data_IF_993144555769
#
_entry.id   IF_993144555769
#
_cell.length_a   1.000
_cell.length_b   1.000
_cell.length_c   1.000
_cell.angle_alpha   90.00
_cell.angle_beta   90.00
_cell.angle_gamma   90.00
#
_symmetry.space_group_name_H-M   'P 1'
#
loop_
_entity.id
_entity.type
_entity.pdbx_description
1 polymer ?
#
# COMPACT_ATOMS: atom_id res chain seq x y z
N UNK A 1 -15.58 0.79 -13.24
CA UNK A 1 -15.96 2.16 -12.76
C UNK A 1 -15.65 2.86 -14.05
N UNK A 2 -15.29 2.43 -15.21
CA UNK A 2 -14.93 3.63 -16.22
C UNK A 2 -15.54 4.08 -17.27
N UNK A 3 -16.56 2.92 -17.29
CA UNK A 3 -17.72 3.86 -18.34
C UNK A 3 -18.03 5.52 -17.88
N UNK A 4 -18.32 5.85 -16.59
CA UNK A 4 -18.42 7.51 -16.43
C UNK A 4 -17.26 8.20 -16.45
N UNK A 5 -16.03 7.62 -16.55
CA UNK A 5 -14.87 8.51 -16.79
C UNK A 5 -14.40 8.86 -19.13
N UNK A 6 -15.50 7.12 -19.23
CA UNK A 6 -14.90 7.00 -20.70
C UNK A 6 -16.14 8.06 -21.39
N UNK A 7 -17.08 7.91 -20.75
CA UNK A 7 -18.34 9.13 -21.32
C UNK A 7 -17.63 10.51 -21.50
N UNK A 8 -17.47 10.68 -20.17
CA UNK A 8 -16.85 11.98 -19.74
C UNK A 8 -15.63 12.70 -20.98
N UNK A 9 -14.60 11.75 -21.04
CA UNK A 9 -13.80 12.23 -21.99
C UNK A 9 -14.08 12.36 -23.44
N UNK A 10 -15.25 11.35 -23.97
CA UNK A 10 -15.91 11.68 -25.12
C UNK A 10 -16.51 12.64 -25.19
N UNK A 11 -17.28 13.07 -24.32
CA UNK A 11 -18.17 14.56 -24.57
C UNK A 11 -16.82 15.60 -24.83
N UNK A 12 -15.57 15.69 -23.63
CA UNK A 12 -14.92 17.02 -23.82
C UNK A 12 -14.32 16.77 -24.64
N UNK A 13 -13.44 15.88 -25.06
CA UNK A 13 -12.75 15.94 -26.25
C UNK A 13 -13.19 16.10 -27.66
N UNK A 14 -14.56 15.44 -27.81
CA UNK A 14 -15.39 15.65 -29.22
C UNK A 14 -16.04 16.97 -29.10
N UNK A 15 -16.12 17.69 -28.11
CA UNK A 15 -16.81 19.12 -27.84
C UNK A 15 -18.50 19.26 -27.96
N UNK A 16 -19.16 17.62 -27.87
CA UNK A 16 -20.32 17.03 -28.27
C UNK A 16 -21.22 17.12 -27.16
N UNK A 17 -22.42 16.97 -27.02
CA UNK A 17 -23.59 16.57 -26.50
C UNK A 17 -23.71 15.24 -26.24
N UNK A 18 -24.50 15.03 -25.14
CA UNK A 18 -24.91 13.41 -24.96
C UNK A 18 -25.83 12.79 -26.29
N UNK A 19 -26.46 13.69 -26.84
CA UNK A 19 -27.03 13.02 -28.15
C UNK A 19 -26.63 13.40 -29.55
N UNK A 20 -25.31 13.72 -29.71
CA UNK A 20 -24.64 13.74 -30.67
C UNK A 20 -23.80 12.62 -30.50
N UNK A 21 -23.54 12.30 -29.03
CA UNK A 21 -22.13 11.31 -28.74
C UNK A 21 -23.36 9.62 -29.23
N UNK A 22 -24.33 10.13 -28.87
CA UNK A 22 -25.44 8.60 -28.79
C UNK A 22 -25.70 8.07 -30.33
N UNK A 23 -25.66 9.19 -31.13
CA UNK A 23 -26.14 9.60 -32.70
C UNK A 23 -24.55 8.70 -33.35
N UNK A 24 -23.98 9.30 -32.74
CA UNK A 24 -22.56 8.30 -33.69
C UNK A 24 -22.24 7.45 -32.73
N UNK A 25 -22.34 6.82 -31.48
CA UNK A 25 -22.52 5.71 -31.37
C UNK A 25 -23.45 4.35 -31.45
N UNK A 26 -24.53 4.78 -32.18
CA UNK A 26 -25.55 4.16 -32.77
C UNK A 26 -26.45 3.57 -31.70
N UNK A 27 -26.79 4.45 -30.12
CA UNK A 27 -26.94 4.27 -29.27
C UNK A 27 -28.54 5.37 -28.81
N UNK A 28 -29.09 4.85 -27.74
CA UNK A 28 -30.55 5.75 -27.03
C UNK A 28 -29.52 6.55 -26.37
N UNK A 29 -29.91 7.89 -25.91
CA UNK A 29 -29.04 9.39 -25.31
C UNK A 29 -29.34 8.74 -23.96
N UNK A 30 -30.29 8.09 -23.26
CA UNK A 30 -30.37 7.58 -22.23
C UNK A 30 -29.34 6.57 -21.80
N UNK A 31 -28.78 5.98 -22.46
CA UNK A 31 -27.91 4.79 -22.06
C UNK A 31 -26.53 5.48 -21.90
N UNK A 32 -26.12 6.82 -23.01
CA UNK A 32 -25.49 8.00 -22.67
C UNK A 32 -25.57 8.03 -20.68
N UNK A 33 -26.56 8.51 -20.73
CA UNK A 33 -26.98 9.25 -19.10
C UNK A 33 -26.94 8.25 -18.39
N UNK A 34 -27.27 6.17 -18.48
CA UNK A 34 -26.84 5.36 -17.42
C UNK A 34 -25.61 5.09 -17.35
N UNK A 35 -24.48 5.03 -18.07
CA UNK A 35 -23.27 4.87 -18.72
C UNK A 35 -22.62 5.77 -17.44
N UNK A 36 -23.18 7.59 -17.81
CA UNK A 36 -22.80 8.14 -17.01
C UNK A 36 -22.54 8.26 -15.61
N UNK A 37 -23.99 6.98 -15.29
CA UNK A 37 -24.25 6.91 -13.89
C UNK A 37 -23.51 5.60 -13.25
N UNK A 38 -22.08 5.29 -13.69
CA UNK A 38 -21.85 4.03 -13.48
C UNK A 38 -22.36 3.01 -14.20
N UNK A 39 -23.25 2.59 -14.82
CA UNK A 39 -23.96 1.56 -15.70
C UNK A 39 -22.85 0.46 -16.16
N UNK A 40 -23.35 -0.40 -16.41
CA UNK A 40 -22.09 -1.58 -16.54
C UNK A 40 -22.38 -1.17 -18.12
N UNK A 41 -21.19 -0.92 -19.13
CA UNK A 41 -21.31 -0.73 -20.43
C UNK A 41 -20.50 -2.00 -21.16
N UNK A 42 -21.03 -2.57 -22.23
CA UNK A 42 -20.26 -3.86 -22.86
C UNK A 42 -18.88 -3.33 -23.25
N UNK A 43 -18.05 -4.48 -23.81
CA UNK A 43 -16.61 -4.40 -23.97
C UNK A 43 -16.96 -3.71 -25.95
N UNK A 44 -17.54 -3.98 -26.10
CA UNK A 44 -17.53 -3.47 -27.60
C UNK A 44 -18.10 -1.95 -27.84
N UNK A 45 -19.22 -1.80 -26.86
CA UNK A 45 -19.43 0.26 -26.31
C UNK A 45 -17.65 0.73 -25.69
N UNK A 46 -17.03 0.15 -25.17
CA UNK A 46 -15.86 0.39 -24.47
C UNK A 46 -14.74 1.04 -25.60
N UNK A 47 -14.60 -0.48 -26.70
CA UNK A 47 -13.76 -0.44 -27.52
C UNK A 47 -14.52 0.73 -28.50
N UNK A 48 -15.32 1.03 -28.73
CA UNK A 48 -15.64 1.92 -29.83
C UNK A 48 -15.62 3.39 -29.15
N UNK A 49 -15.39 3.05 -27.95
CA UNK A 49 -15.05 4.65 -27.55
C UNK A 49 -13.86 4.97 -27.27
N UNK A 50 -13.01 4.09 -26.89
CA UNK A 50 -12.09 4.30 -26.32
C UNK A 50 -11.36 4.43 -27.75
N UNK A 51 -11.53 4.07 -29.48
CA UNK A 51 -11.14 4.71 -30.81
C UNK A 51 -12.15 5.88 -30.82
N UNK A 52 -12.42 6.24 -30.27
CA UNK A 52 -13.19 8.03 -30.59
C UNK A 52 -12.33 8.83 -29.75
N UNK A 53 -12.06 8.46 -28.68
CA UNK A 53 -11.50 9.62 -27.75
C UNK A 53 -9.74 9.21 -28.40
N UNK A 54 -9.32 8.00 -28.41
CA UNK A 54 -7.80 7.80 -29.13
C UNK A 54 -6.88 7.77 -27.84
N UNK A 55 -7.45 7.02 -26.93
CA UNK A 55 -7.00 6.71 -25.61
C UNK A 55 -6.17 5.25 -25.09
N UNK A 56 -6.30 4.78 -26.26
CA UNK A 56 -5.87 3.04 -26.32
C UNK A 56 -6.08 2.67 -25.04
N UNK A 57 -5.38 1.61 -24.31
CA UNK A 57 -5.62 0.74 -23.48
C UNK A 57 -5.48 1.77 -21.70
N UNK A 58 -5.22 2.99 -22.18
CA UNK A 58 -4.86 3.89 -20.82
C UNK A 58 -6.02 3.68 -19.97
N UNK A 59 -6.27 3.72 -18.79
CA UNK A 59 -7.10 3.87 -17.49
C UNK A 59 -7.56 5.47 -18.05
N UNK A 60 -9.31 4.75 -18.88
CA UNK A 60 -10.07 5.94 -18.78
C UNK A 60 -9.80 7.07 -17.55
N UNK A 61 -10.53 6.65 -16.18
CA UNK A 61 -10.23 7.26 -15.12
C UNK A 61 -9.01 8.26 -15.28
N UNK A 62 -7.67 7.56 -15.36
CA UNK A 62 -6.60 8.48 -15.18
C UNK A 62 -6.66 9.86 -16.49
N UNK A 63 -6.51 9.40 -17.48
CA UNK A 63 -6.97 10.07 -18.81
C UNK A 63 -7.80 11.72 -18.39
N UNK A 64 -8.72 11.12 -17.76
CA UNK A 64 -9.74 11.91 -17.66
C UNK A 64 -9.40 13.00 -16.70
N UNK A 65 -8.61 12.44 -15.32
CA UNK A 65 -7.69 13.28 -14.17
C UNK A 65 -6.75 14.16 -14.84
N UNK A 66 -5.85 13.80 -15.33
CA UNK A 66 -5.00 14.36 -16.43
C UNK A 66 -5.49 15.34 -17.16
N UNK A 67 -6.23 15.74 -17.51
CA UNK A 67 -7.26 16.78 -18.67
C UNK A 67 -6.60 16.32 -20.13
N UNK A 68 -5.99 15.97 -20.17
CA UNK A 68 -5.91 15.43 -21.66
C UNK A 68 -4.68 13.96 -21.79
N UNK A 69 -4.63 13.07 -23.13
CA UNK A 69 -3.69 12.22 -23.57
C UNK A 69 -2.20 12.22 -23.12
N UNK A 70 -2.56 13.90 -23.80
CA UNK A 70 -0.84 14.28 -23.34
C UNK A 70 -0.39 14.58 -22.47
N UNK A 71 -1.21 15.29 -20.90
CA UNK A 71 -0.80 15.10 -19.93
C UNK A 71 -0.90 14.05 -19.00
N UNK A 72 -1.64 12.90 -19.55
CA UNK A 72 -1.39 11.86 -18.61
C UNK A 72 -0.36 10.98 -19.22
N UNK A 73 0.41 11.29 -20.33
CA UNK A 73 1.70 10.71 -20.69
C UNK A 73 3.11 11.43 -20.05
N UNK A 74 2.66 12.89 -19.58
CA UNK A 74 3.43 13.45 -18.56
C UNK A 74 4.18 13.68 -16.89
N UNK A 75 2.25 12.87 -16.34
CA UNK A 75 2.23 12.41 -15.31
C UNK A 75 3.00 10.66 -15.55
N UNK A 76 2.69 10.11 -16.15
CA UNK A 76 3.04 8.97 -16.36
C UNK A 76 4.58 8.67 -16.19
N UNK A 77 5.53 9.85 -17.22
CA UNK A 77 6.76 9.59 -16.86
C UNK A 77 7.00 10.31 -15.90
N UNK A 78 6.48 11.43 -15.01
CA UNK A 78 6.99 11.44 -13.53
C UNK A 78 6.68 10.77 -12.82
N UNK A 79 5.74 9.71 -12.66
CA UNK A 79 5.24 9.04 -11.83
C UNK A 79 6.21 7.48 -11.89
N UNK A 80 7.30 7.71 -13.00
CA UNK A 80 8.15 6.65 -13.15
C UNK A 80 9.31 6.61 -12.54
N UNK A 81 9.89 8.03 -12.97
CA UNK A 81 10.77 8.59 -12.57
C UNK A 81 10.92 8.80 -10.89
N UNK A 82 9.49 9.31 -10.36
CA UNK A 82 9.82 9.45 -9.14
C UNK A 82 9.89 8.07 -8.20
N UNK A 83 9.11 6.74 -8.84
CA UNK A 83 9.42 5.66 -8.72
C UNK A 83 10.61 4.87 -8.50
N UNK A 84 11.03 4.96 -9.54
CA UNK A 84 12.99 5.05 -9.86
C UNK A 84 13.81 5.78 -8.95
N UNK A 85 13.43 6.94 -8.52
CA UNK A 85 14.62 7.50 -7.96
C UNK A 85 14.06 7.23 -5.96
N UNK A 86 12.98 6.96 -5.90
CA UNK A 86 12.30 6.20 -4.64
C UNK A 86 12.94 4.68 -4.45
N UNK A 87 12.99 4.03 -5.33
CA UNK A 87 13.63 2.54 -5.35
C UNK A 87 15.28 2.88 -5.23
N UNK A 88 16.44 3.76 -5.65
CA UNK A 88 17.06 3.46 -5.79
C UNK A 88 17.98 4.01 -4.44
N UNK A 89 16.77 4.79 -3.87
CA UNK A 89 16.75 5.33 -2.30
C UNK A 89 16.30 4.00 -1.23
N UNK A 90 15.89 3.44 -1.30
CA UNK A 90 15.85 2.25 -0.38
C UNK A 90 16.93 1.80 0.14
N UNK A 91 16.43 1.31 1.70
CA UNK A 91 17.98 1.16 2.36
C UNK A 91 16.94 -0.32 3.42
N UNK A 92 15.84 -0.75 2.59
CA UNK A 92 15.25 -1.89 3.32
C UNK A 92 15.91 -3.02 3.49
N UNK A 93 16.76 -3.32 2.00
CA UNK A 93 16.85 -4.43 1.54
C UNK A 93 15.86 -5.77 0.98
N UNK A 94 14.96 -4.99 0.49
CA UNK A 94 13.78 -6.02 0.03
C UNK A 94 13.72 -4.94 -1.54
N UNK A 95 13.28 -5.71 -2.09
CA UNK A 95 12.57 -5.27 -3.65
C UNK A 95 11.21 -4.61 -3.33
N UNK A 96 10.68 -3.52 -3.69
CA UNK A 96 9.32 -3.21 -3.82
C UNK A 96 8.80 -3.00 -4.86
N UNK A 97 8.18 -4.38 -5.14
CA UNK A 97 7.56 -4.66 -6.65
C UNK A 97 6.53 -4.03 -7.26
N UNK A 98 5.77 -3.59 -6.70
CA UNK A 98 5.10 -2.42 -7.20
C UNK A 98 5.69 -0.95 -7.78
N UNK A 99 7.02 -0.25 -7.39
CA UNK A 99 7.19 0.58 -7.72
C UNK A 99 8.14 -0.07 -9.31
N UNK A 100 8.50 -0.99 -9.56
CA UNK A 100 8.67 -1.45 -10.78
C UNK A 100 8.12 -2.01 -11.69
N UNK A 101 6.75 -1.08 -11.60
CA UNK A 101 5.33 -1.76 -12.64
C UNK A 101 5.62 -2.52 -13.63
N UNK A 102 6.13 -3.65 -13.17
CA UNK A 102 5.97 -4.68 -14.04
C UNK A 102 4.56 -4.96 -14.72
N UNK A 103 3.91 -4.88 -14.13
CA UNK A 103 1.91 -5.14 -14.68
C UNK A 103 1.66 -3.58 -14.75
N UNK A 104 2.14 -2.46 -15.19
CA UNK A 104 1.09 -1.40 -15.51
C UNK A 104 0.65 -1.42 -14.94
N UNK A 105 0.51 -1.14 -13.59
CA UNK A 105 -0.70 -0.49 -12.64
C UNK A 105 -0.12 0.77 -11.75
N UNK A 106 1.38 1.25 -11.59
CA UNK A 106 1.80 1.90 -10.61
C UNK A 106 0.90 3.40 -11.02
N UNK A 107 0.69 3.73 -12.10
CA UNK A 107 -0.20 5.11 -12.39
C UNK A 107 -1.60 5.00 -12.10
N UNK A 108 -2.07 3.85 -11.83
CA UNK A 108 -3.39 3.64 -11.78
C UNK A 108 -4.04 3.61 -10.74
N UNK A 109 -2.96 2.98 -9.38
CA UNK A 109 -2.70 2.49 -7.87
C UNK A 109 -2.44 4.20 -7.05
N UNK A 110 -1.72 4.86 -8.07
CA UNK A 110 -0.97 6.48 -7.71
C UNK A 110 -2.24 7.25 -7.70
N UNK A 111 -3.02 7.14 -8.85
CA UNK A 111 -4.11 7.95 -9.35
C UNK A 111 -5.28 7.55 -7.69
N UNK A 112 -5.61 6.06 -7.76
CA UNK A 112 -6.55 6.01 -6.80
C UNK A 112 -6.69 6.60 -5.24
N UNK A 113 -4.92 6.42 -4.83
CA UNK A 113 -4.59 6.95 -3.39
C UNK A 113 -4.91 8.01 -3.50
N UNK A 114 -4.05 9.25 -4.98
CA UNK A 114 -4.42 10.88 -4.46
C UNK A 114 -6.15 11.05 -4.31
N UNK A 115 -7.20 10.07 -5.32
CA UNK A 115 -8.15 10.97 -5.38
C UNK A 115 -8.71 10.16 -4.18
N UNK A 116 -9.01 9.14 -3.52
CA UNK A 116 -9.25 8.63 -1.96
C UNK A 116 -8.70 9.42 -1.13
N UNK A 117 -7.29 10.10 -0.84
CA UNK A 117 -6.68 11.18 -0.17
C UNK A 117 -7.45 12.62 -0.04
N UNK A 118 -8.62 12.73 -1.77
CA UNK A 118 -8.92 14.15 -1.89
C UNK A 118 -8.10 15.07 -2.16
N UNK A 119 -7.03 14.83 -2.78
CA UNK A 119 -6.32 15.37 -3.47
C UNK A 119 -7.05 16.24 -5.28
N UNK A 120 -6.87 17.41 -5.15
CA UNK A 120 -7.91 18.19 -6.60
C UNK A 120 -5.69 18.23 -7.21
N UNK A 121 -5.92 17.73 -8.85
CA UNK A 121 -4.84 18.24 -9.29
C UNK A 121 -5.44 19.20 -10.07
N UNK A 122 -4.08 19.90 -10.80
CA UNK A 122 -4.40 20.43 -11.63
C UNK A 122 -5.03 20.59 -12.71
N UNK A 123 -5.31 21.48 -13.69
CA UNK A 123 -6.25 20.98 -14.70
C UNK A 123 -5.18 20.78 -15.96
N UNK A 124 -3.92 21.47 -15.79
CA UNK A 124 -3.19 21.18 -16.89
C UNK A 124 -1.74 20.93 -16.01
N UNK A 125 -0.61 20.08 -16.42
CA UNK A 125 0.50 19.23 -16.17
C UNK A 125 1.20 20.58 -15.87
N UNK A 126 1.86 20.77 -14.38
CA UNK A 126 2.10 21.75 -13.92
C UNK A 126 3.79 21.80 -14.92
N UNK A 127 3.88 23.31 -15.25
CA UNK A 127 4.85 23.56 -16.69
C UNK A 127 6.65 23.13 -15.92
N UNK A 128 6.34 23.86 -14.70
CA UNK A 128 7.51 23.10 -13.64
C UNK A 128 8.15 22.25 -13.88
N UNK A 129 6.96 21.02 -14.10
CA UNK A 129 7.30 19.06 -14.23
C UNK A 129 7.50 18.91 -15.34
N UNK A 130 7.42 19.83 -16.23
CA UNK A 130 7.66 19.32 -17.79
C UNK A 130 9.28 19.30 -18.14
N UNK A 131 9.50 18.35 -17.40
CA UNK A 131 11.55 18.16 -17.72
C UNK A 131 11.75 17.10 -18.18
N UNK A 132 12.90 17.15 -19.16
CA UNK A 132 13.30 15.68 -19.80
C UNK A 132 14.20 14.78 -18.74
N UNK A 133 13.71 14.04 -18.13
CA UNK A 133 13.84 12.71 -17.32
C UNK A 133 15.48 11.97 -17.81
N UNK A 134 15.47 11.86 -18.61
CA UNK A 134 16.08 11.13 -19.87
C UNK A 134 17.53 11.65 -20.29
N UNK A 135 17.71 13.24 -19.65
CA UNK A 135 18.90 14.08 -20.32
C UNK A 135 19.83 14.18 -19.47
N UNK A 136 20.73 13.37 -19.96
CA UNK A 136 22.15 13.72 -18.87
C UNK A 136 22.73 15.25 -19.32
N UNK A 137 22.10 16.32 -19.58
CA UNK A 137 22.72 17.89 -19.66
C UNK A 137 21.73 18.50 -18.71
N UNK A 138 20.59 17.68 -18.18
CA UNK A 138 19.85 18.53 -16.48
C UNK A 138 20.88 18.49 -15.72
N UNK A 139 21.10 19.29 -14.80
CA UNK A 139 21.60 19.41 -13.73
C UNK A 139 20.41 18.84 -12.92
N UNK A 140 20.49 17.99 -12.13
CA UNK A 140 20.05 16.55 -11.18
C UNK A 140 19.51 17.08 -9.80
N UNK A 141 20.79 17.90 -9.27
CA UNK A 141 20.34 18.48 -7.54
C UNK A 141 19.53 19.41 -8.07
N UNK A 142 19.18 20.14 -9.47
CA UNK A 142 18.30 21.62 -9.59
C UNK A 142 17.36 20.58 -9.74
N UNK A 143 16.69 19.64 -10.49
CA UNK A 143 15.89 18.66 -10.97
C UNK A 143 15.42 18.37 -9.19
N UNK A 144 15.86 17.41 -8.78
CA UNK A 144 15.60 16.99 -7.58
C UNK A 144 15.00 18.14 -6.82
N UNK A 145 15.72 19.00 -6.70
CA UNK A 145 14.83 20.44 -5.92
C UNK A 145 13.53 20.95 -6.16
N UNK A 146 13.63 21.11 -7.26
CA UNK A 146 12.00 21.23 -7.85
C UNK A 146 11.11 20.49 -7.87
N UNK A 147 11.37 19.14 -7.93
CA UNK A 147 10.70 18.03 -7.86
C UNK A 147 10.26 17.71 -5.92
N UNK A 148 11.45 17.81 -5.22
CA UNK A 148 10.67 16.78 -4.37
C UNK A 148 10.57 18.06 -3.05
N UNK A 149 11.11 19.72 -3.20
CA UNK A 149 10.87 20.62 -2.30
C UNK A 149 9.85 21.53 -2.69
N UNK A 150 9.87 22.00 -4.10
CA UNK A 150 8.83 23.18 -4.58
C UNK A 150 7.74 22.33 -5.21
N UNK A 151 7.29 21.90 -5.44
CA UNK A 151 6.21 21.22 -6.36
C UNK A 151 5.48 20.05 -5.14
N UNK A 152 4.39 20.61 -4.45
CA UNK A 152 3.52 19.67 -3.70
C UNK A 152 2.85 18.53 -4.38
N UNK A 153 2.79 18.16 -5.94
CA UNK A 153 2.29 17.15 -5.99
C UNK A 153 3.45 16.03 -6.22
N UNK A 154 4.50 16.32 -6.56
CA UNK A 154 5.72 15.30 -7.06
C UNK A 154 5.95 15.21 -5.87
N UNK A 155 6.42 16.21 -4.51
CA UNK A 155 6.74 16.00 -3.40
C UNK A 155 5.71 14.92 -2.74
N UNK A 156 4.36 15.01 -2.55
CA UNK A 156 3.62 13.89 -1.83
C UNK A 156 3.88 12.70 -2.63
N UNK A 157 3.95 12.30 -3.79
CA UNK A 157 3.96 10.95 -4.40
C UNK A 157 5.40 10.74 -4.26
N UNK A 158 6.21 11.44 -3.95
CA UNK A 158 7.71 10.92 -3.77
C UNK A 158 7.36 10.31 -2.26
N UNK A 159 6.82 11.05 -1.25
CA UNK A 159 6.62 11.02 -0.09
C UNK A 159 6.00 9.82 0.30
N UNK A 160 4.95 9.42 -0.58
CA UNK A 160 4.15 8.13 -0.30
C UNK A 160 4.89 6.81 -0.71
N UNK A 161 5.92 7.12 -1.65
CA UNK A 161 6.85 5.59 -2.39
C UNK A 161 8.22 5.80 -1.56
N UNK A 162 8.56 6.89 -1.17
CA UNK A 162 9.58 6.07 0.16
C UNK A 162 8.96 5.40 0.94
N UNK A 163 7.69 6.06 1.67
CA UNK A 163 6.90 5.19 2.73
C UNK A 163 6.59 4.26 2.74
N UNK A 164 6.83 3.95 1.08
CA UNK A 164 6.01 2.30 0.55
C UNK A 164 7.41 1.76 0.26
N UNK A 165 8.49 2.04 0.27
CA UNK A 165 9.74 0.91 0.71
C UNK A 165 9.40 0.42 1.32
N UNK A 166 9.51 1.49 2.86
CA UNK A 166 9.81 0.99 4.27
C UNK A 166 8.57 -0.15 4.64
N UNK A 167 7.60 0.26 4.05
CA UNK A 167 6.04 -0.20 4.55
C UNK A 167 6.21 -1.43 3.96
N UNK A 168 6.67 -1.47 2.76
CA UNK A 168 6.42 -2.43 1.70
C UNK A 168 8.23 -3.86 2.60
N UNK A 169 9.36 -3.45 2.68
CA UNK A 169 10.03 -3.91 3.02
C UNK A 169 9.69 -4.76 4.30
N UNK A 170 8.95 -3.97 5.34
CA UNK A 170 8.57 -4.86 6.66
C UNK A 170 7.11 -5.83 6.42
N UNK A 171 6.58 -5.81 5.35
CA UNK A 171 5.91 -6.47 5.00
C UNK A 171 6.70 -7.68 4.31
N UNK A 172 7.50 -7.44 3.61
CA UNK A 172 8.58 -8.59 2.63
C UNK A 172 9.10 -9.39 3.89
N UNK A 173 9.21 -8.73 4.68
CA UNK A 173 10.40 -9.84 6.08
C UNK A 173 9.84 -10.15 6.85
N UNK A 174 8.10 -9.96 7.36
CA UNK A 174 7.29 -10.51 8.20
C UNK A 174 6.47 -11.31 7.83
N UNK A 175 5.75 -10.76 6.49
CA UNK A 175 4.41 -11.49 6.50
C UNK A 175 4.37 -11.92 5.30
N UNK A 176 5.13 -11.62 4.07
CA UNK A 176 4.47 -12.45 2.70
C UNK A 176 5.06 -13.67 2.89
N UNK A 177 5.94 -14.42 3.21
CA UNK A 177 6.39 -15.70 3.58
C UNK A 177 4.77 -16.51 4.63
N UNK A 178 4.15 -15.60 5.19
CA UNK A 178 3.09 -16.62 6.06
C UNK A 178 2.03 -16.06 5.27
N UNK A 179 1.32 -15.01 4.68
CA UNK A 179 0.13 -14.91 3.72
C UNK A 179 0.60 -16.42 2.31
N UNK A 180 1.12 -16.67 2.54
CA UNK A 180 1.27 -18.06 1.02
C UNK A 180 0.99 -19.18 2.03
N UNK A 181 0.58 -19.28 3.66
CA UNK A 181 -0.32 -20.33 4.06
C UNK A 181 -1.93 -20.56 3.53
N UNK A 182 -2.03 -22.14 3.34
CA UNK A 182 -3.15 -22.29 2.60
C UNK A 182 -4.52 -21.93 3.70
N UNK A 183 -4.18 -21.36 4.91
CA UNK A 183 -5.42 -21.18 5.59
C UNK A 183 -5.68 -19.29 5.65
N UNK A 184 -4.58 -19.00 5.22
CA UNK A 184 -4.93 -17.35 4.86
C UNK A 184 -5.24 -17.15 3.43
N UNK A 185 -5.13 -17.94 2.38
CA UNK A 185 -5.12 -17.67 1.12
C UNK A 185 -6.75 -17.64 0.51
N UNK A 186 -7.57 -16.98 -0.22
CA UNK A 186 -8.73 -16.13 0.34
C UNK A 186 -9.66 -16.00 0.87
N UNK A 187 -9.05 -15.22 2.07
CA UNK A 187 -9.14 -14.25 3.04
C UNK A 187 -9.37 -13.31 3.16
N UNK A 188 -9.67 -12.57 4.24
CA UNK A 188 -9.39 -10.81 3.98
C UNK A 188 -8.17 -10.61 4.20
N UNK A 189 -7.27 -11.54 4.49
CA UNK A 189 -5.05 -11.18 4.58
C UNK A 189 -4.77 -11.25 2.69
N UNK A 190 -5.54 -11.04 1.46
CA UNK A 190 -5.40 -10.95 0.35
C UNK A 190 -5.49 -9.54 0.33
N UNK A 191 -6.27 -8.77 1.14
CA UNK A 191 -5.73 -7.37 0.71
C UNK A 191 -5.03 -6.66 1.21
N UNK A 192 -3.97 -7.57 2.26
CA UNK A 192 -2.79 -6.48 2.94
C UNK A 192 -1.36 -6.42 1.65
N UNK A 193 -1.19 -6.72 0.90
CA UNK A 193 -0.83 -6.65 -0.10
C UNK A 193 -1.04 -5.58 -1.03
N UNK A 194 -2.18 -6.11 -1.93
CA UNK A 194 -2.83 -5.37 -3.20
C UNK A 194 -2.93 -3.80 -2.33
N UNK A 195 -2.91 -3.47 -1.34
CA UNK A 195 -3.48 -2.32 -0.36
C UNK A 195 -1.79 -1.61 0.41
N UNK A 196 -1.13 -1.49 0.08
CA UNK A 196 0.08 -1.51 0.60
C UNK A 196 0.45 0.09 0.77
N UNK A 197 0.05 0.39 -0.69
CA UNK A 197 0.08 1.87 -1.42
C UNK A 197 -1.03 2.51 -0.57
N UNK A 198 -1.90 2.44 -0.15
CA UNK A 198 -2.38 3.42 0.51
C UNK A 198 -2.19 3.42 2.38
N UNK A 199 -1.83 2.31 2.78
CA UNK A 199 -1.26 1.93 4.48
C UNK A 199 -0.25 3.19 4.24
N UNK A 200 0.77 2.99 2.94
CA UNK A 200 2.21 4.02 3.27
C UNK A 200 1.56 5.41 2.86
N UNK A 201 0.93 5.80 2.31
CA UNK A 201 -0.09 6.98 2.25
C UNK A 201 -0.69 7.32 3.73
N UNK A 202 -0.86 6.61 4.73
CA UNK A 202 -1.54 6.80 5.62
C UNK A 202 -0.29 7.18 7.02
N UNK A 203 1.01 6.80 6.71
CA UNK A 203 2.16 6.91 7.33
C UNK A 203 3.05 8.41 7.12
N UNK A 204 2.58 9.17 6.01
CA UNK A 204 3.22 10.58 5.91
C UNK A 204 2.45 11.82 5.84
N UNK A 205 2.74 12.76 6.64
CA UNK A 205 2.29 14.37 6.68
C UNK A 205 1.71 14.67 5.37
N UNK A 206 0.25 15.43 5.11
CA UNK A 206 0.23 16.40 4.66
C UNK A 206 0.41 17.84 5.01
N UNK A 207 1.70 17.98 4.56
CA UNK A 207 2.30 19.47 4.99
C UNK A 207 1.96 20.69 4.23
N UNK A 208 1.40 20.48 2.87
CA UNK A 208 0.93 21.14 2.25
C UNK A 208 -0.48 21.41 1.84
N UNK A 209 -1.61 20.84 2.73
CA UNK A 209 -3.08 20.92 2.68
C UNK A 209 -3.92 20.36 1.48
N UNK A 210 -3.13 19.57 0.41
CA UNK A 210 -3.46 18.78 -0.40
C UNK A 210 -4.70 17.92 -0.62
N UNK A 211 -4.92 17.09 0.57
CA UNK A 211 -5.30 16.09 0.81
C UNK A 211 -6.72 16.75 1.69
N UNK A 212 -7.98 17.04 1.39
CA UNK A 212 -8.93 17.32 1.49
C UNK A 212 -10.10 16.18 2.55
N UNK A 213 -9.54 15.48 2.10
CA UNK A 213 -10.22 13.95 2.92
C UNK A 213 -9.33 13.14 3.51
N UNK A 214 -8.11 13.51 3.93
CA UNK A 214 -7.04 12.71 4.41
C UNK A 214 -6.90 12.30 5.60
N UNK A 215 -7.28 12.62 6.76
CA UNK A 215 -8.28 12.29 8.00
C UNK A 215 -9.28 10.82 7.75
N UNK A 216 -9.94 11.33 6.90
CA UNK A 216 -11.23 10.31 6.98
C UNK A 216 -11.02 9.07 6.17
N UNK A 217 -9.46 9.25 5.34
CA UNK A 217 -8.78 8.18 4.15
C UNK A 217 -7.96 7.50 5.66
N UNK A 218 -6.88 8.01 6.05
CA UNK A 218 -5.86 7.60 7.47
C UNK A 218 -7.00 6.35 8.00
N UNK A 219 -8.30 7.10 8.88
CA UNK A 219 -8.88 6.21 9.65
C UNK A 219 -9.50 5.21 9.34
N UNK A 220 -10.06 5.11 7.97
CA UNK A 220 -10.41 3.82 7.32
C UNK A 220 -9.17 2.83 6.75
N UNK A 221 -8.25 3.12 6.15
CA UNK A 221 -7.49 2.63 6.24
C UNK A 221 -6.54 1.89 6.76
N UNK A 222 -6.55 2.66 8.13
CA UNK A 222 -5.46 2.00 9.19
C UNK A 222 -6.56 1.02 9.92
N UNK A 223 -7.37 1.23 10.23
CA UNK A 223 -9.08 0.07 10.52
C UNK A 223 -9.03 -0.82 9.97
N UNK A 224 -9.24 -0.51 8.40
CA UNK A 224 -8.87 -2.06 7.93
C UNK A 224 -7.99 -2.64 8.26
N UNK A 225 -6.28 -2.21 8.20
CA UNK A 225 -5.05 -2.86 8.38
C UNK A 225 -5.46 -3.52 9.77
N UNK A 226 -6.05 -2.41 11.08
CA UNK A 226 -5.57 -3.27 12.09
C UNK A 226 -6.88 -4.48 11.98
N UNK A 227 -7.78 -4.63 11.23
CA UNK A 227 -8.56 -5.94 11.33
C UNK A 227 -8.11 -7.05 10.68
N UNK A 228 -7.35 -6.80 9.63
CA UNK A 228 -6.89 -7.58 8.68
C UNK A 228 -5.71 -7.98 9.31
N UNK A 229 -4.37 -7.64 10.14
CA UNK A 229 -3.20 -7.86 11.02
C UNK A 229 -3.43 -8.88 11.92
N UNK A 230 -4.77 -8.56 12.43
CA UNK A 230 -4.84 -9.33 13.88
C UNK A 230 -5.83 -10.63 13.01
N UNK A 231 -6.29 -10.68 12.35
CA UNK A 231 -7.10 -12.02 12.03
C UNK A 231 -5.60 -12.72 11.02
N UNK A 232 -4.57 -11.76 10.28
CA UNK A 232 -3.76 -12.80 10.33
C UNK A 232 -2.84 -13.67 11.82
N UNK A 233 -2.41 -12.64 12.68
CA UNK A 233 -2.13 -12.74 13.86
C UNK A 233 -3.13 -14.37 14.92
N UNK A 234 -4.32 -14.05 14.66
CA UNK A 234 -5.33 -15.11 15.27
C UNK A 234 -4.60 -16.20 14.55
N UNK A 235 -4.97 -16.35 13.03
CA UNK A 235 -4.72 -17.66 12.27
C UNK A 235 -3.38 -18.19 12.51
N UNK A 236 -2.02 -17.60 12.39
CA UNK A 236 -0.81 -17.75 12.50
C UNK A 236 -0.62 -18.67 14.22
N UNK A 237 -1.78 -18.20 15.05
CA UNK A 237 -1.61 -18.84 16.91
C UNK A 237 -2.56 -20.09 16.36
N UNK A 238 -3.43 -20.20 15.60
CA UNK A 238 -4.42 -21.26 15.85
C UNK A 238 -3.39 -22.13 14.74
N UNK A 239 -2.67 -21.71 13.81
CA UNK A 239 -1.99 -22.82 13.43
C UNK A 239 -0.75 -23.59 13.55
N UNK A 240 0.30 -22.79 14.57
CA UNK A 240 1.29 -22.88 15.53
C UNK A 240 2.47 -21.99 14.74
N UNK A 241 1.91 -21.16 13.82
CA UNK A 241 2.96 -20.36 13.05
C UNK A 241 3.57 -18.94 14.47
N UNK A 242 5.12 -19.79 14.38
CA UNK A 242 5.87 -18.28 14.72
C UNK A 242 5.80 -16.74 14.63
N UNK A 243 5.42 -15.49 15.30
CA UNK A 243 5.81 -14.35 14.79
C UNK A 243 6.82 -13.90 15.00
N UNK A 244 7.56 -13.49 13.88
CA UNK A 244 9.07 -13.02 14.32
C UNK A 244 9.16 -11.44 14.45
N UNK A 245 8.00 -10.63 14.47
CA UNK A 245 7.63 -9.48 14.98
C UNK A 245 6.19 -8.92 15.04
N UNK A 246 6.33 -7.79 15.88
CA UNK A 246 5.25 -7.63 16.11
C UNK A 246 4.32 -6.92 14.96
N UNK A 247 3.17 -7.60 14.48
CA UNK A 247 2.94 -7.61 12.94
C UNK A 247 1.83 -5.97 13.10
N UNK A 248 1.00 -5.35 14.30
CA UNK A 248 0.48 -4.70 14.50
C UNK A 248 1.40 -2.90 14.24
N UNK A 249 2.89 -3.53 13.99
CA UNK A 249 3.38 -2.46 14.12
C UNK A 249 3.67 -1.96 12.59
N UNK A 250 3.33 -2.79 11.31
CA UNK A 250 2.99 -2.63 10.26
C UNK A 250 1.95 -1.14 9.93
N UNK A 251 1.23 -1.08 10.88
CA UNK A 251 0.12 -0.65 10.77
C UNK A 251 0.40 1.20 12.13
N UNK A 252 1.19 0.63 13.09
CA UNK A 252 1.40 1.83 13.87
C UNK A 252 2.98 2.71 14.07
N UNK A 253 3.48 2.17 13.33
CA UNK A 253 5.20 2.25 13.93
C UNK A 253 4.87 3.79 12.29
N UNK A 254 5.51 4.32 12.55
CA UNK A 254 6.20 5.59 11.35
C UNK A 254 6.78 4.65 10.11
N UNK A 255 7.31 5.05 8.78
CA UNK A 255 7.42 4.33 7.68
C UNK A 255 9.16 4.02 8.30
N UNK A 256 9.70 5.45 8.63
CA UNK A 256 11.19 5.24 9.10
C UNK A 256 11.56 4.12 10.06
N UNK A 257 10.97 4.00 11.42
CA UNK A 257 11.21 2.68 12.04
C UNK A 257 10.45 1.46 11.48
N UNK A 258 9.88 1.09 10.69
CA UNK A 258 9.47 0.09 9.54
C UNK A 258 10.77 -0.30 8.68
N UNK A 259 11.41 1.01 8.37
CA UNK A 259 12.37 0.76 7.37
C UNK A 259 13.86 -0.16 7.49
N UNK A 260 14.16 0.45 9.00
CA UNK A 260 14.99 0.11 10.13
C UNK A 260 14.70 -1.31 10.91
N UNK A 261 13.68 -1.58 10.41
CA UNK A 261 13.15 -2.68 11.12
C UNK A 261 13.30 -3.85 9.65
N UNK A 262 12.37 -3.75 9.03
CA UNK A 262 13.49 -4.31 7.51
C UNK A 262 14.56 -4.32 7.21
N UNK A 263 15.19 -3.51 7.45
CA UNK A 263 16.74 -3.71 7.26
C UNK A 263 17.80 -4.37 8.18
N UNK A 264 17.50 -4.56 9.30
CA UNK A 264 17.84 -4.90 10.57
C UNK A 264 17.72 -6.84 10.21
N UNK A 265 16.58 -7.31 9.62
CA UNK A 265 15.80 -8.38 9.12
C UNK A 265 17.06 -8.77 8.08
N UNK A 266 17.23 -7.96 7.11
CA UNK A 266 17.61 -8.16 5.62
C UNK A 266 18.97 -8.32 5.83
N UNK A 267 20.15 -7.63 6.91
CA UNK A 267 21.36 -8.47 7.18
C UNK A 267 21.69 -8.98 8.28
N UNK A 268 19.79 -9.89 8.69
CA UNK A 268 20.20 -11.02 9.61
C UNK A 268 19.71 -10.82 11.19
N UNK A 269 20.01 -9.61 11.58
CA UNK A 269 20.35 -9.37 13.14
C UNK A 269 18.92 -9.48 13.76
N UNK A 270 17.78 -9.26 13.34
CA UNK A 270 16.44 -10.57 13.82
C UNK A 270 16.41 -12.07 13.22
N UNK A 271 16.85 -12.53 12.45
CA UNK A 271 16.73 -14.26 12.21
C UNK A 271 16.39 -15.18 13.33
N UNK A 272 16.96 -14.80 14.57
CA UNK A 272 16.47 -15.82 15.36
C UNK A 272 15.32 -15.06 16.71
N UNK A 273 15.03 -13.94 16.14
CA UNK A 273 14.20 -13.05 17.06
C UNK A 273 12.40 -14.10 17.10
N UNK A 274 11.95 -14.08 17.96
CA UNK A 274 10.37 -15.05 18.33
C UNK A 274 9.59 -14.00 19.13
N UNK A 275 8.80 -12.86 18.41
CA UNK A 275 7.97 -12.07 18.99
C UNK A 275 7.07 -12.65 20.08
N UNK A 276 7.22 -12.26 21.39
CA UNK A 276 7.03 -12.90 22.41
C UNK A 276 5.09 -12.58 22.65
N UNK A 277 4.74 -12.70 21.92
CA UNK A 277 3.20 -12.02 22.29
C UNK A 277 2.07 -13.41 21.96
N UNK A 278 2.13 -14.49 22.05
CA UNK A 278 1.92 -15.67 22.27
C UNK A 278 2.08 -16.38 23.01
N UNK A 279 3.10 -17.10 22.76
CA UNK A 279 3.61 -18.22 23.21
C UNK A 279 4.21 -17.57 24.60
N UNK A 280 4.50 -16.51 25.44
CA UNK A 280 4.64 -15.77 26.65
C UNK A 280 3.48 -15.86 27.44
N UNK A 281 2.30 -15.93 26.48
CA UNK A 281 0.79 -16.35 27.17
C UNK A 281 1.21 -17.98 27.79
N UNK A 282 0.79 -18.28 26.99
CA UNK A 282 0.93 -19.89 27.12
C UNK A 282 2.40 -20.40 28.03
N UNK A 283 3.39 -19.89 27.75
CA UNK A 283 4.49 -19.97 28.86
C UNK A 283 4.32 -19.37 30.23
N UNK A 284 3.20 -18.42 30.26
CA UNK A 284 3.09 -17.82 31.54
C UNK A 284 2.09 -18.69 31.90
N UNK A 285 0.58 -19.34 30.98
CA UNK A 285 -0.23 -19.91 31.78
C UNK A 285 0.34 -21.07 31.98
N UNK A 286 1.47 -21.73 31.58
CA UNK A 286 1.87 -23.25 31.81
C UNK A 286 2.85 -22.88 33.61
N UNK A 287 3.34 -21.76 33.07
CA UNK A 287 4.00 -21.27 34.75
C UNK A 287 3.19 -21.01 35.82
N UNK A 288 1.91 -20.49 35.01
CA UNK A 288 0.36 -20.65 36.87
C UNK A 288 0.07 -21.78 37.13
N UNK A 289 0.02 -22.85 36.07
CA UNK A 289 -0.50 -23.82 36.37
C UNK A 289 0.31 -24.44 37.45
N UNK A 290 2.04 -24.50 36.31
CA UNK A 290 2.59 -25.13 37.41
C UNK A 290 3.03 -24.77 38.64
N UNK A 291 2.94 -23.48 39.14
CA UNK A 291 2.82 -22.65 40.31
C UNK A 291 1.63 -23.54 41.28
N UNK A 292 0.31 -23.89 41.09
CA UNK A 292 -0.54 -24.51 41.63
C UNK A 292 -0.59 -25.86 41.88
N UNK A 293 0.14 -26.74 40.70
CA UNK A 293 0.07 -28.18 40.80
C UNK A 293 1.01 -28.64 41.38
N UNK A 294 2.41 -28.25 41.24
CA UNK A 294 3.50 -28.23 41.83
C UNK A 294 3.65 -28.38 43.04
N UNK A 295 2.95 -27.53 43.95
CA UNK A 295 3.06 -27.27 45.89
C UNK A 295 2.10 -28.49 46.45
N UNK A 296 0.92 -28.67 45.45
CA UNK A 296 0.00 -29.52 46.05
C UNK A 296 1.18 -31.47 45.54
N UNK A 297 1.28 -31.46 44.32
CA UNK A 297 2.20 -32.47 44.55
C UNK A 297 3.33 -32.91 45.27
N UNK A 298 4.56 -31.87 45.82
CA UNK A 298 5.25 -31.56 46.55
C UNK A 298 4.55 -32.23 48.21
N UNK A 299 3.85 -31.90 48.26
CA UNK A 299 3.03 -32.29 49.46
C UNK A 299 2.47 -33.60 49.58
N UNK A 300 2.25 -34.32 48.69
CA UNK A 300 1.86 -35.57 48.68
C UNK A 300 2.84 -36.30 48.43
N UNK A 301 4.22 -35.97 47.98
CA UNK A 301 5.45 -36.59 47.72
C UNK A 301 6.17 -36.36 49.20
N UNK A 302 5.97 -35.41 50.12
CA UNK A 302 6.53 -35.03 51.60
C UNK A 302 7.77 -34.19 51.73
N UNK A 303 8.18 -33.79 49.81
CA UNK A 303 9.05 -33.20 49.81
C UNK A 303 9.01 -31.65 49.91
N UNK A 304 8.02 -30.85 50.59
CA UNK A 304 7.63 -29.92 50.44
C UNK A 304 8.45 -28.44 51.31
N UNK A 305 8.75 -28.95 52.41
CA UNK A 305 9.38 -28.10 53.52
C UNK A 305 10.75 -28.10 53.15
N UNK A 306 11.69 -28.81 52.29
CA UNK A 306 12.87 -30.10 52.21
C UNK A 306 13.50 -29.15 50.65
N UNK A 307 12.38 -29.10 49.57
CA UNK A 307 13.03 -28.75 48.37
C UNK A 307 13.47 -26.99 48.59
N UNK A 308 14.65 -27.56 47.95
CA UNK A 308 15.84 -26.16 47.75
C UNK A 308 15.68 -26.12 46.02
N UNK A 309 15.74 -24.92 45.30
CA UNK A 309 15.48 -24.73 44.16
C UNK A 309 17.40 -24.98 43.69
N UNK A 310 17.83 -25.59 42.93
CA UNK A 310 19.28 -25.89 42.40
C UNK A 310 19.20 -24.69 41.09
N UNK A 311 20.06 -23.66 41.32
CA UNK A 311 20.07 -22.29 40.47
C UNK A 311 21.20 -22.79 39.39
N UNK A 312 21.74 -23.35 39.95
CA UNK A 312 23.20 -23.69 38.84
C UNK A 312 22.75 -24.02 37.47
N UNK A 313 21.84 -24.64 37.21
CA UNK A 313 21.16 -25.15 35.86
C UNK A 313 20.61 -23.61 34.95
N UNK A 314 20.71 -23.25 35.61
CA UNK A 314 18.87 -21.87 35.24
C UNK A 314 20.25 -20.95 34.89
N UNK A 315 21.33 -20.63 34.82
CA UNK A 315 21.81 -19.66 33.86
C UNK A 315 22.83 -20.06 32.55
N UNK A 316 22.08 -19.77 31.34
CA UNK A 316 22.64 -20.28 29.95
C UNK A 316 23.66 -19.19 30.09
N UNK A 317 24.80 -20.42 29.85
CA UNK A 317 26.17 -20.07 29.06
C UNK A 317 26.48 -18.97 27.83
#
# INVERSE_FOLDING_TARGET
>A
MDSEALVQLALENLSCSQKELALRLGVSPTQISKWKKGEHMSAEMEEKIRKIVKIGDRNPGFVLWAGSVQDADKWEKLIHFLAEVAIDNAETGYDTYPLHDEVGLLCRETFSVLREMGVELPKKFPKQLNIDYESDEVDHEDVMTVLLEENPYSSLIYSIYKSLNDTYGFYAAYLSDMLSDDELVGTAADNIEPCLMQLAACKIEDDKGLASKFREFKHHIMKDYEEWINFVKETAFRVGIPLRAELLELVYKSHDELGHEAEAESFGFNSSRVHPDIYMNELLCGMRVIHQVLPVIMKKLGIYDEFVLDESELRIR
#
